data_IF_956330941967
#
_entry.id   IF_956330941967
#
_cell.length_a   1.000
_cell.length_b   1.000
_cell.length_c   1.000
_cell.angle_alpha   90.00
_cell.angle_beta   90.00
_cell.angle_gamma   90.00
#
_symmetry.space_group_name_H-M   'P 1'
#
loop_
_entity.id
_entity.type
_entity.pdbx_description
1 polymer ?
#
# COMPACT_ATOMS: atom_id res chain seq x y z
N UNK A 1 -0.17 5.09 20.00
CA UNK A 1 -1.33 6.17 20.01
C UNK A 1 -1.39 6.27 22.02
N UNK A 2 -1.70 4.39 22.66
CA UNK A 2 -1.80 4.58 24.18
C UNK A 2 -0.83 5.56 25.15
N UNK A 3 0.66 5.96 24.22
CA UNK A 3 1.62 5.99 25.22
C UNK A 3 1.37 8.09 24.59
N UNK A 4 0.56 8.34 23.59
CA UNK A 4 0.18 9.66 23.18
C UNK A 4 -0.63 10.07 24.44
N UNK A 5 -1.56 9.50 24.81
CA UNK A 5 -3.18 9.21 25.60
C UNK A 5 -3.62 9.26 25.03
N UNK A 6 -4.10 9.11 22.86
CA UNK A 6 -5.22 9.35 22.56
C UNK A 6 -6.16 8.04 23.07
N UNK A 7 -7.32 9.20 23.23
CA UNK A 7 -8.82 7.99 23.71
C UNK A 7 -9.23 7.47 21.92
N UNK A 8 -8.91 6.11 22.23
CA UNK A 8 -9.48 5.21 21.40
C UNK A 8 -10.90 4.46 21.81
N UNK A 9 -11.44 4.79 21.41
CA UNK A 9 -13.36 4.13 21.32
C UNK A 9 -13.75 3.45 20.34
N UNK A 10 -14.67 2.40 20.60
CA UNK A 10 -15.20 1.78 19.32
C UNK A 10 -16.18 2.78 18.71
N UNK A 11 -15.36 2.99 16.94
CA UNK A 11 -15.86 3.95 15.89
C UNK A 11 -14.81 4.69 15.64
N UNK A 12 -14.20 4.94 16.58
CA UNK A 12 -13.40 5.87 16.23
C UNK A 12 -12.07 5.75 14.58
N UNK A 13 -11.53 6.70 14.11
CA UNK A 13 -11.32 6.39 12.46
C UNK A 13 -9.93 6.75 12.82
N UNK A 14 -8.75 5.67 12.69
CA UNK A 14 -7.29 5.46 12.83
C UNK A 14 -6.68 6.00 11.62
N UNK A 15 -6.42 7.13 11.55
CA UNK A 15 -5.58 7.52 10.37
C UNK A 15 -4.05 7.12 10.77
N UNK A 16 -3.64 6.38 9.66
CA UNK A 16 -2.06 6.12 9.61
C UNK A 16 -1.90 6.02 8.57
N UNK A 17 -0.01 5.87 7.91
CA UNK A 17 0.33 5.38 6.94
C UNK A 17 1.33 4.51 7.09
N UNK A 18 1.28 3.83 6.04
CA UNK A 18 2.93 2.64 5.58
C UNK A 18 4.38 3.48 5.77
N UNK A 19 5.08 3.37 6.36
CA UNK A 19 6.48 3.80 6.12
C UNK A 19 7.37 3.00 5.47
N UNK A 20 8.48 3.47 4.76
CA UNK A 20 9.39 2.50 4.06
C UNK A 20 10.09 2.49 5.40
N UNK A 21 11.00 0.73 5.61
CA UNK A 21 11.81 1.01 6.34
C UNK A 21 13.21 -0.01 5.75
N UNK A 22 14.56 0.29 6.14
CA UNK A 22 15.50 -0.53 5.63
C UNK A 22 15.65 -2.01 6.06
N UNK A 23 15.09 -2.13 7.11
CA UNK A 23 15.09 -3.61 7.75
C UNK A 23 13.66 -4.58 7.31
N UNK A 24 13.85 -5.67 6.99
CA UNK A 24 12.60 -5.94 7.19
C UNK A 24 11.99 -6.50 7.88
N UNK A 25 10.77 -5.66 8.20
CA UNK A 25 9.45 -5.83 9.43
C UNK A 25 8.59 -6.13 8.70
N UNK A 26 7.51 -6.21 9.58
CA UNK A 26 6.20 -6.85 9.23
C UNK A 26 5.70 -5.94 8.77
N UNK A 27 4.63 -5.59 8.56
CA UNK A 27 3.61 -3.69 8.29
C UNK A 27 3.07 -3.61 9.10
N UNK A 28 2.46 -4.01 10.34
CA UNK A 28 2.38 -3.50 11.83
C UNK A 28 3.52 -2.99 12.28
N UNK A 29 4.95 -3.30 12.02
CA UNK A 29 5.81 -2.50 12.76
C UNK A 29 6.50 -1.40 12.13
N UNK A 30 5.86 -0.79 10.73
CA UNK A 30 6.09 0.14 9.98
C UNK A 30 5.24 0.91 9.66
N UNK A 31 4.15 0.72 10.29
CA UNK A 31 2.68 2.19 10.01
C UNK A 31 3.14 3.01 11.06
N UNK A 32 3.03 4.23 11.18
CA UNK A 32 3.05 5.50 11.61
C UNK A 32 1.61 6.36 11.68
N UNK A 33 1.52 7.06 12.45
CA UNK A 33 0.49 8.30 12.72
C UNK A 33 1.16 8.91 11.99
N UNK A 34 0.28 10.15 11.48
CA UNK A 34 0.00 11.10 10.07
C UNK A 34 0.58 12.01 10.76
N UNK A 35 1.23 12.38 11.96
CA UNK A 35 2.35 13.15 12.61
C UNK A 35 3.59 12.90 12.92
N UNK A 36 3.74 11.70 12.23
CA UNK A 36 5.05 11.06 12.35
C UNK A 36 5.94 11.40 11.62
N UNK A 37 7.31 11.62 11.60
CA UNK A 37 8.10 11.95 9.83
C UNK A 37 8.65 10.00 9.66
N UNK A 38 7.98 10.56 8.14
CA UNK A 38 8.76 8.96 7.65
C UNK A 38 8.17 9.19 6.30
N UNK A 39 8.61 8.50 4.94
CA UNK A 39 8.48 8.13 3.93
C UNK A 39 7.79 6.89 3.70
N UNK A 40 6.35 7.25 2.60
CA UNK A 40 5.51 6.72 1.88
C UNK A 40 6.20 5.12 1.37
N UNK A 41 5.83 3.90 2.09
CA UNK A 41 6.43 2.85 1.27
C UNK A 41 5.63 2.54 -0.02
N UNK A 42 6.34 3.22 -1.42
CA UNK A 42 5.77 3.54 -2.70
C UNK A 42 5.38 1.75 -3.14
N UNK A 43 6.14 1.03 -2.73
CA UNK A 43 5.95 -0.52 -2.99
C UNK A 43 4.71 -1.00 -2.58
N UNK A 44 4.89 -0.70 -1.33
CA UNK A 44 3.48 -1.42 -0.65
C UNK A 44 2.06 -0.88 -0.90
N UNK A 45 2.26 0.54 -1.34
CA UNK A 45 0.78 0.71 -1.94
C UNK A 45 0.59 0.11 -3.40
N UNK A 46 1.54 0.07 -4.14
CA UNK A 46 1.19 -0.39 -5.10
C UNK A 46 0.79 -1.28 -5.57
N UNK A 47 1.82 -2.20 -4.41
CA UNK A 47 1.84 -4.05 -4.73
C UNK A 47 0.24 -4.53 -3.93
N UNK A 48 -0.16 -4.24 -2.99
CA UNK A 48 -0.64 -4.00 -2.12
C UNK A 48 -2.14 -3.49 -1.66
N UNK A 49 -2.34 -2.30 -2.60
CA UNK A 49 -3.71 -1.26 -2.40
C UNK A 49 -4.16 -1.31 -3.95
N UNK A 50 -3.11 -0.53 -4.63
CA UNK A 50 -3.40 -0.03 -6.38
C UNK A 50 -3.92 -1.02 -7.13
N UNK A 51 -2.71 -2.00 -7.17
CA UNK A 51 -2.68 -3.37 -7.97
C UNK A 51 -3.67 -3.88 -7.53
N UNK A 52 -3.93 -4.66 -6.47
CA UNK A 52 -5.38 -5.13 -6.12
C UNK A 52 -6.45 -4.79 -6.37
N UNK A 53 -6.36 -3.16 -6.18
CA UNK A 53 -8.05 -2.86 -6.92
C UNK A 53 -8.31 -2.63 -8.08
N UNK A 54 -7.16 -2.51 -9.29
CA UNK A 54 -7.69 -2.36 -10.42
C UNK A 54 -7.47 -3.90 -10.90
N UNK A 55 -6.61 -5.11 -10.77
CA UNK A 55 -6.74 -6.14 -11.04
C UNK A 55 -7.88 -7.01 -12.14
N UNK A 56 -9.22 -6.65 -11.41
CA UNK A 56 -9.99 -7.28 -12.00
C UNK A 56 -10.76 -6.47 -13.24
N UNK A 57 -10.25 -5.33 -12.81
CA UNK A 57 -10.60 -4.71 -14.79
C UNK A 57 -9.61 -4.87 -15.42
N UNK A 58 -8.32 -4.57 -14.96
CA UNK A 58 -7.56 -4.93 -16.25
C UNK A 58 -7.63 -6.54 -16.79
N UNK A 59 -7.76 -7.22 -15.89
CA UNK A 59 -8.07 -8.41 -16.49
C UNK A 59 -8.99 -8.26 -17.72
N UNK A 60 -10.26 -8.34 -17.74
CA UNK A 60 -10.98 -8.08 -18.39
C UNK A 60 -10.58 -7.60 -19.79
N UNK A 61 -9.47 -6.83 -19.97
CA UNK A 61 -8.73 -6.42 -20.56
C UNK A 61 -7.63 -6.85 -21.55
N UNK A 62 -7.55 -8.28 -20.80
CA UNK A 62 -6.48 -9.00 -21.20
C UNK A 62 -5.23 -8.89 -20.69
N UNK A 63 -4.97 -7.65 -19.43
CA UNK A 63 -3.72 -7.51 -18.93
C UNK A 63 -3.61 -8.01 -17.54
N UNK A 64 -2.42 -8.33 -17.47
CA UNK A 64 -1.71 -8.99 -16.48
C UNK A 64 -1.12 -8.56 -15.62
N UNK A 65 -1.52 -7.99 -14.49
CA UNK A 65 -0.94 -6.74 -13.44
C UNK A 65 0.79 -7.22 -12.91
N UNK A 66 1.05 -8.51 -13.13
CA UNK A 66 2.53 -9.11 -13.24
C UNK A 66 3.22 -8.57 -14.09
N UNK A 67 2.57 -8.05 -15.53
CA UNK A 67 3.40 -7.94 -16.45
C UNK A 67 3.95 -6.52 -16.31
N UNK A 68 3.37 -5.79 -15.51
CA UNK A 68 3.01 -4.37 -15.44
C UNK A 68 4.66 -3.69 -14.39
N UNK A 69 4.16 -4.87 -12.81
CA UNK A 69 4.90 -4.70 -12.01
C UNK A 69 6.47 -5.36 -12.48
N UNK A 70 6.64 -6.31 -13.66
CA UNK A 70 7.96 -6.71 -14.41
C UNK A 70 8.53 -5.75 -15.28
N UNK A 71 7.45 -5.10 -15.97
CA UNK A 71 8.16 -3.84 -16.74
C UNK A 71 8.09 -4.49 -18.20
N UNK A 72 7.32 -5.67 -18.20
CA UNK A 72 6.99 -6.28 -19.81
C UNK A 72 5.80 -5.55 -20.00
N UNK A 73 6.61 -4.22 -21.67
CA UNK A 73 6.06 -3.66 -22.49
C UNK A 73 4.80 -4.42 -23.05
N UNK A 74 3.75 -4.00 -22.81
CA UNK A 74 2.51 -4.49 -23.60
C UNK A 74 2.41 -4.23 -25.26
N UNK A 75 3.18 -5.41 -25.94
CA UNK A 75 3.42 -4.94 -27.21
C UNK A 75 2.38 -5.14 -28.33
N UNK A 76 1.16 -5.47 -28.20
CA UNK A 76 0.02 -5.49 -29.19
C UNK A 76 -1.22 -5.04 -28.39
N UNK A 77 -1.73 -4.21 -28.99
CA UNK A 77 -3.11 -3.74 -28.91
C UNK A 77 -3.85 -4.99 -30.33
N UNK A 78 -4.64 -5.54 -29.56
CA UNK A 78 -5.59 -5.91 -30.77
C UNK A 78 -6.65 -4.97 -31.26
#
# INVERSE_FOLDING_TARGET
MQEKKIPITIGNLVQYFVAETKEKKLVRDRVKLPDEKGNYDIKYYLENQLLPAVENILQVFGVETKEIIEGKKQTKLI
#
